data_IF_420059931102
#
_entry.id   IF_420059931102
#
_cell.length_a   1.000
_cell.length_b   1.000
_cell.length_c   1.000
_cell.angle_alpha   90.00
_cell.angle_beta   90.00
_cell.angle_gamma   90.00
#
_symmetry.space_group_name_H-M   'P 1'
#
loop_
_entity.id
_entity.type
_entity.pdbx_description
1 polymer ?
#
# COMPACT_ATOMS: atom_id res chain seq x y z
N UNK A 1 69.98 -24.88 -17.89
CA UNK A 1 70.29 -23.33 -18.42
C UNK A 1 68.96 -23.55 -19.45
N UNK A 2 68.07 -21.90 -18.77
CA UNK A 2 67.64 -21.52 -17.67
C UNK A 2 66.09 -21.49 -17.29
N UNK A 3 65.74 -21.36 -16.04
CA UNK A 3 64.60 -20.80 -15.69
C UNK A 3 64.60 -19.08 -15.84
N UNK A 4 63.34 -18.47 -17.06
CA UNK A 4 62.79 -17.19 -17.19
C UNK A 4 61.91 -17.37 -16.15
N UNK A 5 62.07 -16.70 -14.79
CA UNK A 5 61.35 -16.08 -14.21
C UNK A 5 60.74 -14.51 -15.08
N UNK A 6 59.92 -13.96 -15.48
CA UNK A 6 59.27 -13.01 -14.85
C UNK A 6 58.35 -12.80 -15.01
N UNK A 7 58.41 -12.18 -13.22
CA UNK A 7 57.74 -11.46 -12.44
C UNK A 7 57.16 -10.42 -12.89
N UNK A 8 56.02 -10.40 -13.20
CA UNK A 8 55.09 -8.79 -14.15
C UNK A 8 54.57 -8.12 -12.79
N UNK A 9 55.55 -7.35 -12.15
CA UNK A 9 55.27 -6.71 -10.79
C UNK A 9 54.26 -5.66 -11.27
N UNK A 10 52.64 -6.21 -10.76
CA UNK A 10 51.16 -5.32 -10.95
C UNK A 10 51.26 -4.46 -9.96
N UNK A 11 51.72 -2.97 -10.54
CA UNK A 11 51.27 -1.67 -9.64
C UNK A 11 50.32 -1.49 -9.10
N UNK A 12 50.25 -1.46 -7.84
CA UNK A 12 48.92 -0.91 -7.46
C UNK A 12 47.84 -0.32 -7.17
N UNK A 13 48.19 0.94 -8.28
CA UNK A 13 47.78 1.77 -8.76
C UNK A 13 47.34 2.74 -10.00
N UNK A 14 46.99 1.33 -10.81
CA UNK A 14 46.77 1.87 -12.31
C UNK A 14 45.03 1.27 -11.86
N UNK A 15 44.58 2.27 -13.09
CA UNK A 15 42.53 2.06 -12.91
C UNK A 15 43.30 0.62 -13.89
N UNK A 16 42.03 -0.29 -13.90
CA UNK A 16 41.76 -1.19 -14.73
C UNK A 16 41.58 -0.76 -16.27
N UNK A 17 41.74 -1.60 -16.86
CA UNK A 17 42.09 -1.42 -18.38
C UNK A 17 40.28 -0.97 -19.21
N UNK A 18 39.19 -0.94 -18.72
CA UNK A 18 37.82 -0.28 -18.81
C UNK A 18 37.19 0.93 -18.05
N UNK A 19 38.35 1.33 -17.27
CA UNK A 19 37.97 2.37 -15.79
C UNK A 19 38.01 3.73 -16.98
N UNK A 20 37.04 4.71 -17.18
CA UNK A 20 37.00 5.71 -17.76
C UNK A 20 36.59 6.59 -16.99
N UNK A 21 37.33 7.62 -16.36
CA UNK A 21 37.18 8.93 -15.80
C UNK A 21 35.96 9.89 -16.18
N UNK A 22 35.22 10.20 -15.18
CA UNK A 22 34.22 10.86 -15.33
C UNK A 22 32.80 9.97 -16.16
N UNK A 23 33.07 8.57 -16.31
CA UNK A 23 31.98 7.99 -16.14
C UNK A 23 31.78 7.20 -15.10
N UNK A 24 30.28 6.83 -14.63
CA UNK A 24 29.88 6.37 -13.29
C UNK A 24 29.80 4.70 -13.87
N UNK A 25 30.85 4.12 -12.79
CA UNK A 25 31.06 2.25 -12.88
C UNK A 25 29.62 2.14 -13.08
N UNK A 26 29.54 0.77 -13.89
CA UNK A 26 28.31 0.04 -14.18
C UNK A 26 27.28 -0.57 -13.26
N UNK A 27 27.95 -0.89 -11.78
CA UNK A 27 27.12 -0.91 -10.79
C UNK A 27 26.57 -0.12 -10.35
N UNK A 28 27.07 1.24 -10.32
CA UNK A 28 25.91 2.07 -9.86
C UNK A 28 24.99 2.29 -10.99
N UNK A 29 25.52 2.74 -12.19
CA UNK A 29 24.20 2.74 -13.43
C UNK A 29 23.13 1.66 -13.33
N UNK A 30 23.47 0.66 -13.11
CA UNK A 30 22.48 -0.79 -12.93
C UNK A 30 22.06 -0.22 -11.47
N UNK A 31 22.42 0.01 -10.29
CA UNK A 31 22.06 0.38 -9.17
C UNK A 31 20.49 1.65 -9.34
N UNK A 32 20.85 2.51 -10.15
CA UNK A 32 19.86 3.51 -10.55
C UNK A 32 18.79 3.10 -11.24
N UNK A 33 18.60 1.99 -11.61
CA UNK A 33 17.91 1.73 -12.87
C UNK A 33 16.94 0.59 -11.37
N UNK A 34 17.22 -0.22 -10.61
CA UNK A 34 16.79 -0.70 -9.70
C UNK A 34 15.66 0.59 -8.86
N UNK A 35 16.61 1.12 -8.46
CA UNK A 35 16.19 2.40 -7.52
C UNK A 35 14.82 3.19 -8.03
N UNK A 36 14.82 3.67 -9.04
CA UNK A 36 14.15 3.87 -9.89
C UNK A 36 12.85 3.59 -9.80
N UNK A 37 12.68 2.04 -10.10
CA UNK A 37 11.70 1.10 -9.75
C UNK A 37 11.41 0.83 -8.46
N UNK A 38 12.00 0.75 -7.82
CA UNK A 38 12.12 0.35 -6.37
C UNK A 38 10.85 1.48 -5.65
N UNK A 39 11.26 3.31 -5.76
CA UNK A 39 10.32 4.11 -4.96
C UNK A 39 8.77 4.18 -5.59
N UNK A 40 8.81 3.01 -6.29
CA UNK A 40 7.30 2.67 -6.48
C UNK A 40 6.72 1.97 -5.75
N UNK A 41 7.69 0.84 -4.88
CA UNK A 41 7.11 -0.53 -4.26
C UNK A 41 7.99 -0.60 -2.83
N UNK A 42 6.91 -0.60 -2.09
CA UNK A 42 6.72 -1.12 -0.94
C UNK A 42 5.71 -1.88 -0.10
N UNK A 43 4.89 -2.34 -0.93
CA UNK A 43 3.75 -2.72 -0.06
C UNK A 43 1.93 -3.29 -0.62
N UNK A 44 2.26 -3.00 -2.34
CA UNK A 44 0.97 -3.66 -2.93
C UNK A 44 1.25 -5.33 -3.13
N UNK A 45 0.03 -5.88 -2.53
CA UNK A 45 -0.14 -7.21 -2.27
C UNK A 45 -0.16 -8.10 -4.01
N UNK A 46 0.73 -8.98 -3.93
CA UNK A 46 0.51 -9.53 -5.37
C UNK A 46 -1.24 -9.98 -5.66
N UNK A 47 -1.58 -9.64 -7.04
CA UNK A 47 -3.07 -9.72 -7.19
C UNK A 47 -3.70 -8.68 -6.80
N UNK A 48 -3.48 -7.41 -6.35
CA UNK A 48 -3.96 -6.19 -5.92
C UNK A 48 -3.43 -5.38 -6.23
N UNK A 49 -4.73 -4.24 -7.08
CA UNK A 49 -4.43 -2.82 -7.36
C UNK A 49 -4.51 -1.60 -5.94
N UNK A 50 -3.69 -0.81 -6.24
CA UNK A 50 -4.18 0.80 -5.41
C UNK A 50 -5.41 1.31 -6.16
N UNK A 51 -6.39 1.41 -5.77
CA UNK A 51 -7.56 2.01 -5.57
C UNK A 51 -7.11 3.76 -5.83
N UNK A 52 -7.88 4.32 -6.95
CA UNK A 52 -7.89 6.05 -7.49
C UNK A 52 -8.47 6.59 -5.94
N UNK A 53 -7.83 7.39 -6.01
CA UNK A 53 -8.16 8.07 -4.95
C UNK A 53 -9.79 9.28 -5.13
N UNK A 54 -10.29 9.44 -6.27
CA UNK A 54 -11.41 9.87 -6.29
C UNK A 54 -12.54 8.47 -6.12
N UNK A 55 -12.03 7.50 -6.67
CA UNK A 55 -13.18 6.54 -6.56
C UNK A 55 -13.16 5.88 -4.68
N UNK A 56 -12.07 6.44 -3.88
CA UNK A 56 -11.85 6.29 -2.75
C UNK A 56 -13.31 7.38 -2.02
N UNK A 57 -12.69 8.30 -2.26
CA UNK A 57 -13.57 9.45 -1.75
C UNK A 57 -15.14 9.47 -2.49
N UNK A 58 -15.14 9.08 -3.23
CA UNK A 58 -17.03 8.88 -3.55
C UNK A 58 -17.59 7.31 -2.65
N UNK A 59 -16.58 6.59 -2.52
CA UNK A 59 -16.94 5.54 -1.52
C UNK A 59 -17.11 5.67 -0.05
N UNK A 60 -16.29 6.62 0.50
CA UNK A 60 -16.11 7.63 1.22
C UNK A 60 -17.02 8.34 1.69
N UNK A 61 -17.80 9.08 0.81
CA UNK A 61 -18.75 9.91 1.05
C UNK A 61 -20.15 8.80 1.03
N UNK A 62 -20.05 7.48 0.43
CA UNK A 62 -21.74 6.91 0.32
C UNK A 62 -21.19 6.27 1.77
N UNK A 63 -20.19 5.84 2.23
CA UNK A 63 -20.37 5.11 3.05
C UNK A 63 -20.57 5.79 4.79
N UNK A 64 -20.11 7.12 4.41
CA UNK A 64 -21.19 8.07 6.01
C UNK A 64 -22.31 8.43 5.32
N UNK A 65 -22.91 8.71 4.19
CA UNK A 65 -23.92 8.61 4.23
C UNK A 65 -25.12 8.05 4.87
N UNK A 66 -24.39 6.47 3.99
CA UNK A 66 -25.53 5.21 4.66
C UNK A 66 -25.19 4.83 6.76
N UNK A 67 -23.96 5.23 7.02
CA UNK A 67 -23.94 5.53 8.52
C UNK A 67 -24.62 6.50 8.95
N UNK A 68 -25.13 7.72 8.50
CA UNK A 68 -26.13 8.87 9.50
C UNK A 68 -27.55 8.30 8.74
N UNK A 69 -27.58 7.65 7.94
CA UNK A 69 -29.22 7.05 7.56
C UNK A 69 -29.49 6.19 8.60
N UNK A 70 -28.46 4.82 9.18
CA UNK A 70 -28.35 4.24 9.95
C UNK A 70 -29.03 4.64 11.72
N UNK A 71 -27.89 5.49 11.63
CA UNK A 71 -27.97 6.27 13.48
C UNK A 71 -29.29 7.04 13.16
N UNK A 72 -29.83 7.55 11.97
CA UNK A 72 -31.43 8.06 12.35
C UNK A 72 -32.61 6.81 12.31
N UNK A 73 -32.47 6.22 11.60
CA UNK A 73 -32.91 4.38 11.93
C UNK A 73 -32.97 4.38 13.40
N UNK A 74 -31.96 4.07 13.80
CA UNK A 74 -31.39 3.62 14.95
C UNK A 74 -32.25 4.58 16.20
N UNK A 75 -32.08 6.06 15.95
CA UNK A 75 -32.90 7.08 16.43
C UNK A 75 -34.17 7.23 16.87
N UNK A 76 -34.85 6.78 15.45
CA UNK A 76 -36.17 6.70 15.41
C UNK A 76 -37.55 5.02 16.34
N UNK A 77 -36.22 4.54 16.56
CA UNK A 77 -36.42 3.22 17.44
C UNK A 77 -37.33 3.55 19.05
N UNK A 78 -38.31 3.20 19.86
CA UNK A 78 -38.89 3.43 20.78
C UNK A 78 -37.84 3.44 21.63
N UNK A 79 -37.45 3.68 22.72
CA UNK A 79 -36.60 4.15 23.75
C UNK A 79 -36.52 2.77 24.80
N UNK A 80 -37.98 2.28 25.21
CA UNK A 80 -38.64 0.99 25.49
C UNK A 80 -39.61 0.26 24.79
N UNK A 81 -39.22 -0.49 24.44
CA UNK A 81 -39.80 -1.80 23.52
C UNK A 81 -39.18 -3.09 24.18
N UNK A 82 -40.14 -3.78 25.15
CA UNK A 82 -40.21 -4.93 25.22
C UNK A 82 -40.59 -6.68 24.10
N UNK A 83 -40.86 -5.85 23.03
CA UNK A 83 -41.39 -6.63 22.34
C UNK A 83 -39.87 -7.34 21.56
N UNK A 84 -39.44 -8.55 20.87
CA UNK A 84 -38.69 -9.69 20.64
C UNK A 84 -37.92 -9.05 19.26
N UNK A 85 -39.09 -8.53 18.32
CA UNK A 85 -38.90 -7.97 17.04
C UNK A 85 -37.97 -6.28 17.13
N UNK A 86 -38.23 -5.91 17.84
CA UNK A 86 -38.05 -4.53 18.46
C UNK A 86 -36.38 -4.92 18.92
N UNK A 87 -36.29 -5.78 19.41
CA UNK A 87 -34.50 -6.28 20.47
C UNK A 87 -33.97 -6.57 18.80
N UNK A 88 -34.50 -7.53 18.29
CA UNK A 88 -34.14 -8.15 16.97
C UNK A 88 -33.43 -6.84 15.56
N UNK A 89 -34.82 -5.86 15.43
CA UNK A 89 -34.07 -4.76 14.65
C UNK A 89 -32.65 -3.85 15.23
N UNK A 90 -32.94 -3.65 16.35
CA UNK A 90 -32.02 -2.91 16.98
C UNK A 90 -30.60 -3.67 16.72
N UNK A 91 -30.54 -4.65 17.20
CA UNK A 91 -29.29 -5.71 16.87
C UNK A 91 -28.77 -5.45 15.88
N UNK A 92 -29.74 -5.66 14.81
CA UNK A 92 -29.53 -5.94 12.90
C UNK A 92 -29.40 -4.41 12.91
N UNK A 93 -29.39 -3.31 13.35
CA UNK A 93 -28.91 -1.74 13.01
C UNK A 93 -28.05 -1.68 13.29
N UNK A 94 -27.51 -1.91 14.57
CA UNK A 94 -26.04 -2.06 15.40
C UNK A 94 -24.69 -2.73 14.53
N UNK A 95 -25.24 -4.17 14.03
CA UNK A 95 -24.20 -5.29 13.30
C UNK A 95 -24.08 -4.34 12.08
N UNK A 96 -24.93 -4.12 11.00
CA UNK A 96 -24.95 -3.17 10.04
C UNK A 96 -24.09 -1.83 10.18
N UNK A 97 -24.57 -0.82 11.45
CA UNK A 97 -23.02 0.08 11.65
C UNK A 97 -21.84 -0.34 11.63
N UNK A 98 -22.18 -1.33 12.32
CA UNK A 98 -20.56 -1.89 12.70
C UNK A 98 -19.78 -2.23 11.13
N UNK A 99 -20.30 -3.11 10.39
CA UNK A 99 -19.58 -2.85 9.28
C UNK A 99 -19.57 -1.61 8.32
N UNK A 100 -20.36 -0.99 8.60
CA UNK A 100 -20.31 0.49 7.48
C UNK A 100 -18.89 1.30 8.47
N UNK A 101 -18.74 1.06 9.59
CA UNK A 101 -17.88 1.56 10.76
C UNK A 101 -16.41 0.92 10.04
N UNK A 102 -16.19 -0.30 9.98
CA UNK A 102 -15.15 -0.91 9.46
C UNK A 102 -14.76 -0.58 7.66
N UNK A 103 -15.69 -0.43 6.89
CA UNK A 103 -15.49 -0.10 6.29
C UNK A 103 -15.08 1.52 6.18
N UNK A 104 -15.64 2.27 6.57
CA UNK A 104 -15.04 3.76 6.55
C UNK A 104 -13.69 4.18 7.32
N UNK A 105 -13.25 2.84 8.01
CA UNK A 105 -11.96 3.11 8.47
C UNK A 105 -10.85 2.30 7.65
N UNK A 106 -11.19 1.25 6.70
CA UNK A 106 -10.57 0.92 5.81
C UNK A 106 -10.13 2.14 4.62
N UNK A 107 -11.23 2.93 3.78
CA UNK A 107 -11.16 3.46 2.88
C UNK A 107 -10.85 4.90 3.47
N UNK A 108 -10.74 5.34 4.61
CA UNK A 108 -10.36 6.55 5.57
C UNK A 108 -8.83 6.60 5.18
N UNK A 109 -7.35 5.88 5.33
CA UNK A 109 -6.63 5.39 4.66
C UNK A 109 -5.97 6.11 3.35
N UNK A 110 -5.02 6.83 3.26
CA UNK A 110 -4.89 7.67 2.09
C UNK A 110 -4.79 6.42 0.98
N UNK A 111 -4.39 4.57 1.24
CA UNK A 111 -3.83 4.24 -0.08
C UNK A 111 -4.47 3.20 0.78
N UNK A 112 -5.23 2.70 -0.39
CA UNK A 112 -6.09 1.22 -0.15
C UNK A 112 -6.28 0.29 -1.52
N UNK A 113 -5.78 -0.81 -1.10
CA UNK A 113 -5.21 -2.18 -2.04
C UNK A 113 -6.57 -3.09 -2.33
N UNK A 114 -7.19 -3.03 -4.02
CA UNK A 114 -8.25 -3.95 -4.00
C UNK A 114 -7.43 -5.05 -4.47
N UNK A 115 -8.36 -6.48 -4.08
CA UNK A 115 -8.10 -7.43 -5.07
C UNK A 115 -8.47 -7.36 -6.53
N UNK A 116 -7.83 -7.43 -7.92
CA UNK A 116 -7.91 -7.55 -9.22
C UNK A 116 -9.09 -9.15 -9.22
#
# INVERSE_FOLDING_TARGET
MKISKNDSVRNQNESPPNYQKGVAPKYLKNRKGYEKSADIKPDCPPGHILLPEEEREETLRVLKQSSADRVQELNSLPVRSDALKMKERKIDIEEELQKIDEGIKVFQRTKVFVKK
#
